data_IF_069527374638
#
_entry.id   IF_069527374638
#
_cell.length_a   1.000
_cell.length_b   1.000
_cell.length_c   1.000
_cell.angle_alpha   90.00
_cell.angle_beta   90.00
_cell.angle_gamma   90.00
#
_symmetry.space_group_name_H-M   'P 1'
#
loop_
_entity.id
_entity.type
_entity.pdbx_description
1 polymer ?
#
# COMPACT_ATOMS: atom_id res chain seq x y z
N UNK A 1 0.40 60.41 -26.84
CA UNK A 1 1.20 59.04 -25.83
C UNK A 1 1.49 59.40 -25.18
N UNK A 2 1.57 58.61 -23.88
CA UNK A 2 1.20 57.08 -23.79
C UNK A 2 0.40 56.72 -22.70
N UNK A 3 0.17 55.60 -22.35
CA UNK A 3 0.38 54.87 -21.57
C UNK A 3 -1.26 54.44 -20.47
N UNK A 4 -1.73 53.21 -20.94
CA UNK A 4 -2.82 53.09 -19.77
C UNK A 4 -2.05 52.54 -18.39
N UNK A 5 -3.01 52.82 -17.61
CA UNK A 5 -3.19 51.58 -16.27
C UNK A 5 -4.54 51.11 -16.18
N UNK A 6 -4.98 49.75 -16.39
CA UNK A 6 -6.22 49.19 -15.93
C UNK A 6 -5.98 48.31 -14.13
N UNK A 7 -6.62 48.69 -13.49
CA UNK A 7 -6.47 48.17 -12.31
C UNK A 7 -7.27 46.52 -12.29
N UNK A 8 -6.72 45.38 -12.43
CA UNK A 8 -7.91 44.31 -12.41
C UNK A 8 -7.53 43.65 -10.75
N UNK A 9 -8.49 44.42 -9.91
CA UNK A 9 -9.06 43.20 -8.83
C UNK A 9 -8.89 42.43 -8.79
N UNK A 10 -8.55 41.31 -8.10
CA UNK A 10 -9.22 40.10 -6.77
C UNK A 10 -10.07 39.10 -7.22
N UNK A 11 -9.56 37.64 -7.61
CA UNK A 11 -10.59 36.69 -7.74
C UNK A 11 -9.93 35.62 -7.73
N UNK A 12 -9.62 34.70 -6.23
CA UNK A 12 -8.70 33.72 -5.59
C UNK A 12 -9.82 32.63 -6.05
N UNK A 13 -9.80 31.71 -7.06
CA UNK A 13 -10.28 30.96 -6.90
C UNK A 13 -9.12 29.57 -6.08
N UNK A 14 -10.05 29.07 -5.12
CA UNK A 14 -9.70 28.01 -4.40
C UNK A 14 -10.06 26.72 -4.66
N UNK A 15 -8.78 26.27 -5.81
CA UNK A 15 -9.61 24.76 -6.28
C UNK A 15 -9.27 23.36 -5.12
N UNK A 16 -10.13 22.40 -5.39
CA UNK A 16 -10.37 21.75 -4.70
C UNK A 16 -9.60 20.91 -4.76
N UNK A 17 -8.52 20.00 -4.07
CA UNK A 17 -7.96 18.23 -4.87
C UNK A 17 -7.88 17.49 -3.57
N UNK A 18 -8.76 16.67 -4.09
CA UNK A 18 -8.79 15.09 -3.23
C UNK A 18 -7.64 14.57 -3.57
N UNK A 19 -7.51 13.76 -3.03
CA UNK A 19 -6.35 12.83 -2.96
C UNK A 19 -5.41 12.10 -1.50
N UNK A 20 -6.21 11.54 -0.64
CA UNK A 20 -5.76 10.76 0.31
C UNK A 20 -4.91 9.81 -0.19
N UNK A 21 -4.12 8.93 -0.34
CA UNK A 21 -3.71 7.63 -0.38
C UNK A 21 -3.71 6.65 0.91
N UNK A 22 -3.05 5.61 0.87
CA UNK A 22 -3.44 4.64 2.24
C UNK A 22 -2.09 4.39 2.90
N UNK A 23 -2.11 3.62 4.13
CA UNK A 23 -3.30 2.95 4.62
C UNK A 23 -2.57 2.15 5.90
N UNK A 24 -2.87 1.53 7.14
CA UNK A 24 -2.96 0.56 7.68
C UNK A 24 -4.22 0.19 8.45
N UNK A 25 -4.40 -0.98 8.82
CA UNK A 25 -5.57 -1.35 8.66
C UNK A 25 -6.08 -1.05 10.12
N UNK A 26 -7.35 -0.95 10.44
CA UNK A 26 -8.45 -1.41 11.18
C UNK A 26 -8.70 -2.54 10.93
N UNK A 27 -8.59 -3.55 11.65
CA UNK A 27 -9.00 -5.44 11.42
C UNK A 27 -10.97 -5.32 10.63
N UNK A 28 -10.06 -6.23 10.21
CA UNK A 28 -11.28 -6.92 9.36
C UNK A 28 -12.20 -6.02 8.19
N UNK A 29 -11.41 -5.90 7.21
CA UNK A 29 -12.17 -5.11 6.04
C UNK A 29 -11.79 -4.66 4.90
N UNK A 30 -10.55 -5.47 4.08
CA UNK A 30 -10.15 -5.50 2.99
C UNK A 30 -11.00 -5.69 1.87
N UNK A 31 -12.60 -6.34 2.35
CA UNK A 31 -13.56 -7.60 1.75
C UNK A 31 -14.29 -6.69 1.67
N UNK A 32 -14.49 -5.09 1.35
CA UNK A 32 -15.35 -4.09 1.45
C UNK A 32 -14.91 -3.08 0.79
N UNK A 33 -14.21 -2.43 -0.37
CA UNK A 33 -14.71 -1.75 -1.22
C UNK A 33 -15.38 -1.99 -2.06
N UNK A 34 -16.32 -1.13 -2.01
CA UNK A 34 -17.21 -0.51 -3.14
C UNK A 34 -17.08 0.77 -3.34
N UNK A 35 -17.05 0.94 -4.70
CA UNK A 35 -16.30 1.93 -5.41
C UNK A 35 -17.36 2.70 -5.57
N UNK A 36 -17.88 3.73 -5.19
CA UNK A 36 -18.57 5.25 -5.76
C UNK A 36 -17.67 5.71 -6.57
N UNK A 37 -18.68 6.07 -8.07
CA UNK A 37 -17.97 6.20 -9.06
C UNK A 37 -17.61 7.73 -9.27
N UNK A 38 -17.33 8.06 -10.53
CA UNK A 38 -17.01 9.77 -10.52
C UNK A 38 -17.57 9.67 -12.67
N UNK A 39 -18.51 10.72 -12.69
CA UNK A 39 -18.94 11.11 -13.56
C UNK A 39 -17.90 11.19 -15.28
N UNK A 40 -18.80 11.23 -16.08
CA UNK A 40 -18.34 11.57 -17.35
C UNK A 40 -19.63 11.28 -18.08
N UNK A 41 -19.60 12.99 -18.51
CA UNK A 41 -20.72 13.36 -19.55
C UNK A 41 -21.02 13.11 -20.84
N UNK A 42 -22.05 12.47 -21.29
CA UNK A 42 -22.51 12.82 -22.93
C UNK A 42 -22.53 12.02 -23.90
N UNK A 43 -23.56 10.88 -24.08
CA UNK A 43 -23.86 10.57 -25.24
C UNK A 43 -25.49 10.47 -25.18
N UNK A 44 -26.52 10.76 -26.00
CA UNK A 44 -27.53 10.66 -26.24
C UNK A 44 -27.93 9.73 -27.42
N UNK A 45 -28.44 8.40 -26.60
CA UNK A 45 -29.31 7.53 -27.55
C UNK A 45 -29.97 5.83 -27.71
N UNK A 46 -30.30 5.84 -26.79
CA UNK A 46 -30.85 4.13 -27.41
C UNK A 46 -31.36 3.63 -26.18
N UNK A 47 -32.86 3.61 -26.00
CA UNK A 47 -33.79 2.93 -25.17
C UNK A 47 -33.48 1.47 -25.43
N UNK A 48 -32.64 0.46 -24.53
CA UNK A 48 -32.57 -0.63 -25.08
C UNK A 48 -32.37 -1.51 -23.81
N UNK A 49 -33.08 -1.77 -23.08
CA UNK A 49 -32.93 -3.33 -21.85
C UNK A 49 -31.85 -4.42 -22.57
N UNK A 50 -30.69 -4.08 -22.24
CA UNK A 50 -29.53 -4.69 -22.58
C UNK A 50 -29.11 -5.71 -21.70
N UNK A 51 -29.63 -7.02 -22.09
CA UNK A 51 -29.29 -7.74 -21.15
C UNK A 51 -27.73 -8.42 -21.08
N UNK A 52 -26.76 -8.95 -19.64
CA UNK A 52 -25.57 -8.69 -20.07
C UNK A 52 -24.65 -9.71 -21.06
N UNK A 53 -24.15 -9.21 -21.51
CA UNK A 53 -23.55 -10.31 -22.64
C UNK A 53 -23.02 -11.55 -21.36
N UNK A 54 -22.96 -13.02 -22.08
CA UNK A 54 -22.44 -14.39 -21.50
C UNK A 54 -20.55 -13.64 -21.81
N UNK A 55 -19.92 -14.11 -20.65
CA UNK A 55 -18.55 -13.98 -20.25
C UNK A 55 -18.02 -15.33 -21.87
N UNK A 56 -17.72 -15.23 -22.70
CA UNK A 56 -17.14 -16.27 -23.63
C UNK A 56 -15.90 -16.36 -23.38
N UNK A 57 -15.38 -18.03 -23.13
CA UNK A 57 -14.31 -18.83 -23.16
C UNK A 57 -13.43 -17.39 -24.11
N UNK A 58 -11.74 -17.17 -23.20
CA UNK A 58 -10.76 -16.84 -24.01
C UNK A 58 -10.09 -17.92 -24.91
N UNK A 59 -10.28 -16.60 -26.32
CA UNK A 59 -9.90 -18.04 -27.50
C UNK A 59 -8.52 -18.15 -27.46
N UNK A 60 -7.41 -17.77 -26.31
CA UNK A 60 -6.22 -18.25 -25.97
C UNK A 60 -6.39 -18.61 -24.84
N UNK A 61 -7.02 -19.28 -23.94
CA UNK A 61 -7.06 -20.18 -22.73
C UNK A 61 -6.62 -21.50 -23.10
N UNK A 62 -5.71 -21.87 -22.67
CA UNK A 62 -5.38 -23.55 -22.98
C UNK A 62 -6.27 -25.10 -22.72
N UNK A 63 -6.34 -25.62 -23.10
CA UNK A 63 -6.67 -26.78 -22.74
C UNK A 63 -6.07 -27.46 -21.50
N UNK A 64 -6.44 -27.96 -20.70
CA UNK A 64 -5.62 -28.97 -19.40
C UNK A 64 -5.63 -28.56 -18.20
N UNK A 65 -4.38 -28.43 -16.95
CA UNK A 65 -4.06 -28.29 -15.77
C UNK A 65 -3.90 -27.07 -15.74
N UNK A 66 -3.15 -26.48 -16.35
CA UNK A 66 -2.52 -25.10 -16.57
C UNK A 66 -3.28 -24.38 -17.85
N UNK A 67 -4.12 -23.60 -17.55
CA UNK A 67 -5.55 -23.09 -18.60
C UNK A 67 -4.47 -21.60 -19.73
N UNK A 68 -3.79 -21.25 -18.75
CA UNK A 68 -2.89 -19.99 -19.07
C UNK A 68 -1.98 -20.29 -20.54
N UNK A 69 -1.79 -19.09 -21.23
CA UNK A 69 -0.43 -19.20 -22.10
C UNK A 69 1.03 -19.17 -21.61
N UNK A 70 1.96 -19.60 -22.10
CA UNK A 70 3.44 -19.67 -22.06
C UNK A 70 3.51 -18.24 -21.63
N UNK A 71 3.08 -17.41 -22.14
CA UNK A 71 3.69 -15.89 -22.12
C UNK A 71 2.55 -15.02 -22.30
N UNK A 72 1.61 -15.75 -21.70
CA UNK A 72 0.44 -14.55 -21.00
C UNK A 72 0.32 -12.96 -20.36
N UNK A 73 -0.50 -11.84 -20.92
CA UNK A 73 -0.44 -11.25 -20.81
C UNK A 73 -1.15 -10.77 -19.43
N UNK A 74 -0.94 -9.77 -18.96
CA UNK A 74 -1.77 -9.51 -17.88
C UNK A 74 -3.42 -9.60 -17.87
N UNK A 75 -3.75 -8.50 -19.17
CA UNK A 75 -5.26 -8.69 -19.21
C UNK A 75 -5.52 -9.83 -20.08
N UNK A 76 -4.80 -10.96 -20.82
CA UNK A 76 -5.37 -12.82 -20.79
C UNK A 76 -5.59 -13.33 -19.72
N UNK A 77 -4.75 -12.85 -18.67
CA UNK A 77 -4.41 -13.33 -16.86
C UNK A 77 -5.87 -12.84 -16.29
N UNK A 78 -5.93 -12.09 -16.48
CA UNK A 78 -7.42 -11.46 -16.25
C UNK A 78 -8.90 -12.22 -16.82
N UNK A 79 -8.88 -12.12 -17.93
CA UNK A 79 -10.28 -12.58 -18.71
C UNK A 79 -10.39 -13.78 -18.48
N UNK A 80 -8.95 -14.82 -18.15
CA UNK A 80 -8.64 -16.21 -17.70
C UNK A 80 -9.29 -16.65 -16.86
N UNK A 81 -9.00 -15.78 -15.70
CA UNK A 81 -9.24 -15.69 -14.23
C UNK A 81 -10.89 -15.68 -14.07
N UNK A 82 -11.52 -14.48 -14.52
CA UNK A 82 -13.03 -13.98 -14.22
C UNK A 82 -13.58 -15.14 -15.28
N UNK A 83 -12.75 -15.53 -16.44
CA UNK A 83 -13.87 -16.67 -16.94
C UNK A 83 -13.90 -18.00 -16.27
N UNK A 84 -12.69 -18.60 -15.40
CA UNK A 84 -12.55 -20.10 -14.50
C UNK A 84 -13.46 -19.45 -13.25
N UNK A 85 -13.85 -18.09 -12.66
CA UNK A 85 -14.63 -17.56 -12.02
C UNK A 85 -16.05 -17.97 -12.11
N UNK A 86 -16.55 -17.52 -13.47
CA UNK A 86 -17.98 -18.15 -13.84
C UNK A 86 -18.21 -19.62 -14.30
N UNK A 87 -16.90 -20.00 -14.80
CA UNK A 87 -17.46 -21.78 -15.26
C UNK A 87 -17.04 -22.88 -14.86
N UNK A 88 -15.54 -22.72 -14.41
CA UNK A 88 -14.79 -23.60 -13.72
C UNK A 88 -15.54 -24.31 -12.08
N UNK A 89 -15.89 -25.70 -12.11
CA UNK A 89 -16.60 -26.17 -10.39
C UNK A 89 -14.84 -25.92 -9.40
N UNK A 90 -15.77 -25.38 -8.46
CA UNK A 90 -14.88 -25.06 -7.40
C UNK A 90 -13.69 -23.87 -7.51
N UNK A 91 -13.59 -23.40 -8.36
CA UNK A 91 -12.56 -22.08 -9.25
C UNK A 91 -12.78 -21.18 -8.14
N UNK A 92 -14.26 -20.86 -8.18
CA UNK A 92 -14.40 -19.33 -7.55
C UNK A 92 -14.61 -20.09 -6.00
N UNK A 93 -15.13 -20.85 -5.54
CA UNK A 93 -14.74 -21.50 -3.86
C UNK A 93 -13.85 -21.54 -3.89
N UNK A 94 -12.61 -21.73 -4.18
CA UNK A 94 -11.58 -22.04 -3.66
C UNK A 94 -10.28 -20.72 -3.73
N UNK A 95 -10.96 -19.42 -4.10
CA UNK A 95 -10.33 -18.29 -4.11
C UNK A 95 -10.95 -16.95 -3.57
N UNK A 96 -12.70 -17.18 -3.40
CA UNK A 96 -13.49 -16.11 -3.31
C UNK A 96 -14.14 -16.51 -2.35
N UNK A 97 -14.52 -15.41 -2.22
CA UNK A 97 -16.36 -15.64 -1.05
C UNK A 97 -17.17 -15.48 -1.72
N UNK A 98 -18.54 -15.22 -1.13
CA UNK A 98 -19.62 -15.17 -2.10
C UNK A 98 -20.30 -13.69 -2.28
N UNK A 99 -19.26 -12.87 -2.11
CA UNK A 99 -19.40 -11.58 -2.42
C UNK A 99 -18.77 -11.18 -3.86
N UNK A 100 -17.33 -12.20 -3.90
CA UNK A 100 -16.71 -11.92 -4.61
C UNK A 100 -15.24 -11.36 -4.55
N UNK A 101 -15.21 -11.06 -3.26
CA UNK A 101 -13.94 -10.81 -2.61
C UNK A 101 -12.92 -11.93 -2.61
N UNK A 102 -11.42 -11.65 -2.85
CA UNK A 102 -10.14 -12.74 -2.73
C UNK A 102 -10.59 -13.33 -1.01
N UNK A 103 -10.40 -14.50 -1.02
CA UNK A 103 -10.08 -14.96 0.65
C UNK A 103 -8.45 -14.70 0.77
N UNK A 104 -7.40 -14.52 0.25
CA UNK A 104 -6.02 -13.52 0.28
C UNK A 104 -5.45 -13.69 -0.67
N UNK A 105 -4.51 -12.55 -0.81
CA UNK A 105 -3.67 -11.95 -1.31
C UNK A 105 -2.13 -13.05 -1.54
N UNK A 106 -2.24 -14.08 -0.84
CA UNK A 106 -0.76 -14.46 -0.99
C UNK A 106 -1.35 -15.98 -1.56
N UNK A 107 -2.62 -16.39 -2.31
CA UNK A 107 -2.55 -17.30 -2.59
C UNK A 107 -2.92 -17.33 -4.50
N UNK A 108 -2.02 -17.69 -5.24
CA UNK A 108 -1.94 -17.93 -6.41
C UNK A 108 -2.80 -18.90 -7.20
N UNK A 109 -3.01 -18.48 -8.06
CA UNK A 109 -3.41 -19.56 -8.93
C UNK A 109 -2.64 -20.12 -9.78
N UNK A 110 -2.88 -20.67 -11.18
CA UNK A 110 -1.87 -21.46 -11.94
C UNK A 110 -1.22 -20.74 -13.04
N UNK A 111 -1.73 -19.30 -13.13
CA UNK A 111 -0.76 -17.63 -13.54
C UNK A 111 0.29 -17.52 -12.25
N UNK A 112 0.71 -17.96 -11.37
CA UNK A 112 1.52 -17.77 -10.66
C UNK A 112 1.13 -16.31 -9.96
N UNK A 113 -0.05 -15.91 -9.86
CA UNK A 113 -0.43 -14.46 -9.79
C UNK A 113 -1.74 -14.25 -8.73
N UNK A 114 -1.99 -13.75 -8.02
CA UNK A 114 -3.47 -13.44 -6.92
C UNK A 114 -4.58 -13.57 -7.80
N UNK A 115 -5.76 -13.67 -8.11
CA UNK A 115 -6.91 -14.10 -8.34
C UNK A 115 -7.33 -12.36 -8.72
N UNK A 116 -7.57 -12.11 -9.59
CA UNK A 116 -8.65 -10.56 -9.46
C UNK A 116 -9.77 -10.70 -8.62
N UNK A 117 -9.90 -9.50 -8.25
CA UNK A 117 -10.88 -8.72 -7.34
C UNK A 117 -12.31 -9.25 -8.31
N UNK A 118 -13.25 -9.59 -7.60
CA UNK A 118 -14.57 -9.79 -8.65
C UNK A 118 -15.49 -8.44 -8.01
N UNK A 119 -16.51 -8.38 -8.82
CA UNK A 119 -17.84 -7.83 -8.46
C UNK A 119 -19.08 -9.23 -8.72
N UNK A 120 -19.72 -9.81 -7.77
CA UNK A 120 -20.81 -10.30 -8.35
C UNK A 120 -22.38 -9.38 -8.59
N UNK A 121 -22.32 -10.14 -9.41
CA UNK A 121 -23.98 -9.43 -10.12
C UNK A 121 -25.28 -9.79 -9.49
N UNK A 122 -26.09 -9.20 -8.76
CA UNK A 122 -26.99 -9.67 -7.63
C UNK A 122 -27.73 -10.16 -7.75
N UNK A 123 -28.61 -9.97 -9.54
CA UNK A 123 -28.94 -10.25 -10.32
C UNK A 123 -28.91 -11.93 -10.58
N UNK A 124 -28.26 -11.55 -11.39
CA UNK A 124 -27.61 -12.56 -12.59
C UNK A 124 -26.34 -13.64 -11.96
N UNK A 125 -25.70 -13.12 -10.60
CA UNK A 125 -24.58 -14.38 -10.39
C UNK A 125 -23.17 -14.11 -11.29
N UNK A 126 -23.44 -13.45 -12.13
CA UNK A 126 -22.42 -13.07 -12.86
C UNK A 126 -21.35 -12.45 -12.59
N UNK A 127 -20.03 -12.91 -12.67
CA UNK A 127 -18.98 -12.33 -11.77
C UNK A 127 -17.99 -11.40 -12.82
N UNK A 128 -17.21 -10.46 -12.58
CA UNK A 128 -17.03 -9.55 -13.25
C UNK A 128 -15.42 -9.09 -12.91
N UNK A 129 -14.50 -8.27 -13.69
CA UNK A 129 -13.61 -8.06 -12.97
C UNK A 129 -13.62 -6.92 -11.99
N UNK A 130 -13.80 -6.29 -10.59
CA UNK A 130 -14.10 -5.53 -10.24
C UNK A 130 -13.01 -4.13 -10.39
N UNK A 131 -11.90 -4.17 -11.12
CA UNK A 131 -11.29 -3.67 -11.87
C UNK A 131 -10.11 -4.07 -12.87
N UNK A 132 -9.84 -3.23 -14.09
CA UNK A 132 -9.33 -3.54 -14.94
C UNK A 132 -7.61 -3.62 -14.51
N UNK A 133 -7.30 -3.22 -13.51
CA UNK A 133 -6.00 -3.37 -13.63
C UNK A 133 -5.66 -4.26 -12.99
N UNK A 134 -4.75 -5.57 -13.57
CA UNK A 134 -4.23 -6.68 -12.69
C UNK A 134 -3.81 -6.32 -11.57
N UNK A 135 -3.57 -7.65 -10.60
CA UNK A 135 -3.22 -8.29 -9.52
C UNK A 135 -1.82 -7.28 -9.60
N UNK A 136 -1.47 -6.66 -8.42
CA UNK A 136 0.02 -6.25 -7.67
C UNK A 136 1.22 -7.52 -8.38
N UNK A 137 2.13 -7.31 -8.74
CA UNK A 137 3.01 -8.05 -8.74
C UNK A 137 4.19 -8.38 -6.95
N UNK A 138 3.67 -9.61 -6.25
CA UNK A 138 3.69 -9.77 -5.09
C UNK A 138 5.73 -9.71 -4.62
N UNK A 139 5.90 -9.64 -3.42
CA UNK A 139 6.96 -9.55 -2.78
C UNK A 139 7.62 -10.84 -2.95
N UNK A 140 8.92 -10.82 -3.14
CA UNK A 140 9.67 -12.27 -2.37
C UNK A 140 10.86 -11.83 -1.59
N UNK A 141 10.97 -13.04 -0.70
CA UNK A 141 12.06 -12.89 0.44
C UNK A 141 13.04 -14.10 0.21
N UNK A 142 14.31 -13.52 0.99
CA UNK A 142 15.38 -14.30 0.76
C UNK A 142 15.19 -15.65 1.90
N UNK A 143 14.80 -15.53 2.98
CA UNK A 143 14.03 -16.37 3.81
C UNK A 143 12.73 -16.57 4.06
N UNK A 144 12.03 -17.42 4.22
CA UNK A 144 10.54 -17.88 4.83
C UNK A 144 10.23 -17.35 5.81
N UNK A 145 10.86 -17.25 7.10
CA UNK A 145 11.19 -17.04 8.42
C UNK A 145 11.34 -15.96 8.64
N UNK A 146 10.49 -15.29 9.63
CA UNK A 146 10.84 -13.90 10.40
C UNK A 146 12.19 -14.42 11.04
N UNK A 147 13.34 -13.28 11.29
CA UNK A 147 14.25 -13.06 12.16
C UNK A 147 13.50 -12.23 13.46
N UNK A 148 13.51 -12.97 14.34
CA UNK A 148 12.61 -11.91 15.67
C UNK A 148 13.71 -11.37 16.96
N UNK A 149 13.45 -9.79 17.26
CA UNK A 149 13.50 -9.98 18.07
C UNK A 149 12.45 -9.61 19.36
N UNK A 150 12.38 -9.78 20.79
CA UNK A 150 12.08 -9.56 22.34
C UNK A 150 12.33 -8.20 22.28
N UNK A 151 11.78 -7.95 23.32
CA UNK A 151 11.60 -6.76 24.53
C UNK A 151 12.83 -7.33 25.67
N UNK A 152 12.75 -8.92 25.97
CA UNK A 152 13.72 -9.18 27.09
C UNK A 152 14.99 -9.68 26.50
N UNK A 153 15.41 -8.83 25.10
CA UNK A 153 16.88 -8.96 24.66
C UNK A 153 17.76 -7.82 25.51
N UNK A 154 18.88 -8.12 25.31
CA UNK A 154 19.74 -7.03 26.24
C UNK A 154 19.55 -5.70 25.65
N UNK A 155 18.12 -4.94 25.96
CA UNK A 155 18.13 -3.52 25.62
C UNK A 155 18.62 -2.79 27.02
N UNK A 156 19.33 -1.56 26.35
CA UNK A 156 19.33 -0.76 27.74
C UNK A 156 18.00 0.24 27.79
N UNK A 157 17.75 0.52 28.70
CA UNK A 157 16.48 1.27 29.83
C UNK A 157 16.50 2.18 28.75
N UNK A 158 17.06 2.98 28.18
CA UNK A 158 17.01 4.24 27.87
C UNK A 158 16.54 3.76 25.69
N UNK A 159 16.66 3.11 25.45
CA UNK A 159 16.24 2.33 24.39
C UNK A 159 14.89 2.26 24.57
N UNK A 160 14.41 1.13 25.26
CA UNK A 160 13.25 0.51 26.02
C UNK A 160 12.31 1.54 26.15
N UNK A 161 12.69 2.48 26.84
CA UNK A 161 11.74 3.43 27.30
C UNK A 161 11.30 3.82 25.82
N UNK A 162 12.27 4.55 25.34
CA UNK A 162 11.48 4.94 23.59
C UNK A 162 10.93 4.55 22.76
N UNK A 163 10.36 2.88 23.35
CA UNK A 163 10.47 1.98 22.37
C UNK A 163 8.63 1.65 22.58
N UNK A 164 8.80 2.38 24.25
CA UNK A 164 7.15 1.86 25.36
C UNK A 164 6.90 3.38 25.34
N UNK A 165 7.59 4.38 25.04
CA UNK A 165 6.47 5.60 24.62
C UNK A 165 5.79 5.78 23.38
N UNK A 166 7.01 5.06 22.12
CA UNK A 166 6.20 5.25 20.68
C UNK A 166 5.00 4.55 20.44
N UNK A 167 5.25 3.21 21.41
CA UNK A 167 4.17 1.72 21.87
C UNK A 167 2.74 2.94 22.49
N UNK A 168 3.08 2.99 23.53
CA UNK A 168 1.58 3.99 24.22
C UNK A 168 1.35 5.52 23.34
N UNK A 169 1.92 6.21 22.39
CA UNK A 169 1.67 7.35 21.75
C UNK A 169 0.81 6.59 20.64
N UNK A 170 1.29 5.40 20.06
CA UNK A 170 0.46 4.78 18.80
C UNK A 170 -0.69 4.33 19.62
N UNK A 171 -0.50 3.51 20.60
CA UNK A 171 -2.14 2.90 21.43
C UNK A 171 -3.28 3.85 21.76
N UNK A 172 -2.55 5.19 22.17
CA UNK A 172 -2.92 6.63 22.32
C UNK A 172 -4.46 7.00 21.25
N UNK A 173 -3.48 6.98 20.09
CA UNK A 173 -4.13 7.84 18.74
C UNK A 173 -5.13 6.90 18.10
N UNK A 174 -4.76 5.49 17.98
CA UNK A 174 -5.90 4.08 17.92
C UNK A 174 -7.03 4.12 18.43
N UNK A 175 -7.00 4.18 20.10
CA UNK A 175 -8.06 4.86 20.95
C UNK A 175 -9.16 5.78 20.54
N UNK A 176 -8.20 6.93 20.37
CA UNK A 176 -9.03 8.40 19.63
C UNK A 176 -9.91 8.36 18.81
N UNK A 177 -9.01 7.67 17.23
CA UNK A 177 -9.41 7.73 16.31
C UNK A 177 -10.68 6.74 16.00
N UNK A 178 -10.45 5.23 17.42
CA UNK A 178 -11.66 4.38 17.30
C UNK A 178 -12.84 5.17 17.53
N UNK A 179 -13.05 5.94 18.95
CA UNK A 179 -13.81 6.61 19.65
C UNK A 179 -14.67 7.48 18.72
N UNK A 180 -13.35 8.44 17.74
CA UNK A 180 -14.52 9.65 16.34
C UNK A 180 -14.95 8.52 15.39
N UNK A 181 -14.57 7.50 15.00
CA UNK A 181 -15.28 6.69 13.89
C UNK A 181 -16.92 5.95 14.76
N UNK A 182 -16.64 5.81 16.10
CA UNK A 182 -17.85 5.28 16.45
C UNK A 182 -18.93 6.62 16.85
N UNK A 183 -18.17 7.69 17.03
CA UNK A 183 -18.79 9.03 17.07
C UNK A 183 -19.90 9.44 15.77
N UNK A 184 -19.07 9.22 14.86
CA UNK A 184 -19.31 9.53 13.16
C UNK A 184 -20.29 8.22 12.87
N UNK A 185 -20.34 7.61 13.05
CA UNK A 185 -21.31 6.18 12.77
C UNK A 185 -22.94 6.38 13.43
N UNK A 186 -22.75 6.67 14.85
CA UNK A 186 -23.97 7.53 15.50
C UNK A 186 -24.64 8.64 15.25
N UNK A 187 -23.57 9.16 14.50
CA UNK A 187 -24.36 10.52 13.62
C UNK A 187 -25.36 10.35 12.48
N UNK A 188 -24.32 8.95 11.99
CA UNK A 188 -24.63 8.73 10.05
C UNK A 188 -26.30 8.52 10.27
N UNK A 189 -26.79 7.60 11.74
CA UNK A 189 -27.78 7.21 11.54
C UNK A 189 -28.83 7.79 11.77
N UNK A 190 -28.70 9.33 13.05
CA UNK A 190 -29.04 10.53 13.45
C UNK A 190 -30.07 11.90 12.57
N UNK A 191 -29.34 11.65 11.32
CA UNK A 191 -30.23 12.55 10.56
C UNK A 191 -29.67 14.32 10.49
N UNK A 192 -28.76 14.06 11.62
CA UNK A 192 -28.73 15.91 11.59
C UNK A 192 -26.77 15.91 10.69
N UNK A 193 -26.99 16.50 9.67
CA UNK A 193 -26.24 17.09 8.88
C UNK A 193 -24.79 17.75 9.19
N UNK A 194 -24.93 18.38 10.16
CA UNK A 194 -24.23 19.38 10.47
C UNK A 194 -23.52 18.83 11.47
N UNK A 195 -23.55 18.06 12.53
CA UNK A 195 -22.98 17.10 13.63
C UNK A 195 -22.43 16.50 13.18
N UNK A 196 -23.05 15.19 12.01
CA UNK A 196 -22.66 14.77 10.75
C UNK A 196 -21.17 15.19 10.31
N UNK A 197 -21.05 16.04 9.62
CA UNK A 197 -19.72 16.74 9.20
C UNK A 197 -18.55 17.08 9.83
N UNK A 198 -19.46 17.85 10.93
CA UNK A 198 -18.05 17.69 12.44
C UNK A 198 -17.45 16.41 12.76
N UNK A 199 -18.04 15.44 13.41
CA UNK A 199 -17.83 13.98 13.31
C UNK A 199 -17.17 13.55 12.26
N UNK A 200 -17.40 13.58 10.81
CA UNK A 200 -16.69 13.25 9.65
C UNK A 200 -15.34 13.88 9.55
N UNK A 201 -14.94 15.02 10.13
CA UNK A 201 -14.05 16.16 10.13
C UNK A 201 -12.87 15.79 11.26
N UNK A 202 -13.31 15.29 12.24
CA UNK A 202 -12.78 14.93 13.82
C UNK A 202 -12.54 13.70 13.31
N UNK A 203 -12.95 12.45 12.99
CA UNK A 203 -12.87 11.23 12.28
C UNK A 203 -11.36 11.39 11.16
N UNK A 204 -11.54 11.83 10.35
CA UNK A 204 -9.94 12.44 9.09
C UNK A 204 -9.51 12.99 9.98
N UNK A 205 -9.37 13.89 11.49
CA UNK A 205 -7.97 14.24 11.86
C UNK A 205 -7.39 13.00 12.57
N UNK A 206 -8.42 12.19 13.50
CA UNK A 206 -8.02 11.15 14.36
C UNK A 206 -7.71 10.13 13.20
N UNK A 207 -8.02 9.76 12.35
CA UNK A 207 -7.78 8.91 11.52
C UNK A 207 -6.10 8.90 10.81
N UNK A 208 -5.58 10.79 10.57
CA UNK A 208 -4.39 11.03 10.12
C UNK A 208 -2.97 10.50 11.28
N UNK A 209 -3.56 11.04 12.25
CA UNK A 209 -3.28 11.15 13.51
C UNK A 209 -2.47 9.61 14.36
N UNK A 210 -3.58 8.84 14.05
CA UNK A 210 -3.18 7.51 14.26
C UNK A 210 -2.33 6.52 13.38
N UNK A 211 -2.05 7.79 11.49
CA UNK A 211 -1.39 6.85 10.65
C UNK A 211 0.16 7.12 11.12
N UNK A 212 0.27 8.43 11.73
CA UNK A 212 1.56 9.23 11.43
C UNK A 212 2.11 8.25 13.16
N UNK A 213 1.26 8.19 14.53
CA UNK A 213 1.83 7.72 15.20
C UNK A 213 2.16 6.23 14.82
N UNK A 214 1.50 5.72 14.13
CA UNK A 214 1.50 4.40 13.83
C UNK A 214 3.18 3.76 12.83
N UNK A 215 3.43 4.65 12.21
CA UNK A 215 5.00 4.85 10.98
C UNK A 215 5.67 4.97 11.71
N UNK A 216 5.42 6.09 12.57
CA UNK A 216 6.45 6.66 13.98
C UNK A 216 7.23 5.43 14.83
N UNK A 217 6.00 4.57 15.26
CA UNK A 217 6.31 3.45 16.33
C UNK A 217 7.31 2.59 15.21
N UNK A 218 6.60 2.09 14.22
CA UNK A 218 7.73 1.10 13.34
C UNK A 218 8.84 1.75 13.01
N UNK A 219 8.84 2.82 12.74
CA UNK A 219 10.22 3.14 12.47
C UNK A 219 11.09 3.38 13.57
N UNK A 220 10.62 3.45 14.85
CA UNK A 220 11.40 3.71 15.73
C UNK A 220 12.29 2.64 16.48
N UNK A 221 11.10 1.33 16.41
CA UNK A 221 11.81 -0.29 16.28
C UNK A 221 13.36 -0.67 15.22
N UNK A 222 12.77 0.43 14.09
CA UNK A 222 13.48 -0.28 12.76
C UNK A 222 14.84 0.54 13.44
N UNK A 223 15.23 1.71 13.30
CA UNK A 223 15.99 3.01 14.37
C UNK A 223 16.87 2.23 15.37
N UNK A 224 16.41 2.25 16.57
CA UNK A 224 16.47 2.29 18.10
C UNK A 224 16.60 0.74 18.51
N UNK A 225 16.34 -0.63 17.40
CA UNK A 225 16.59 -1.71 17.56
C UNK A 225 17.03 -2.74 16.94
N UNK A 226 16.48 -2.77 15.57
CA UNK A 226 16.94 -3.92 14.23
C UNK A 226 18.07 -3.56 13.63
N UNK A 227 18.40 -1.45 13.32
CA UNK A 227 19.52 -1.42 12.90
C UNK A 227 20.90 -1.54 13.99
N UNK A 228 21.05 -0.94 14.81
CA UNK A 228 21.92 -1.17 15.92
C UNK A 228 22.26 -2.88 15.84
N UNK A 229 21.22 -4.03 15.81
CA UNK A 229 21.42 -5.26 16.51
C UNK A 229 21.96 -5.71 15.13
N UNK A 230 21.54 -5.51 13.52
CA UNK A 230 21.65 -6.45 12.80
C UNK A 230 22.78 -5.30 11.71
N UNK A 231 22.75 -4.33 12.19
CA UNK A 231 23.82 -3.46 11.08
C UNK A 231 24.34 -2.28 11.98
N UNK A 232 25.93 -2.98 12.58
CA UNK A 232 26.29 -2.41 13.77
C UNK A 232 27.29 -1.44 13.00
N UNK A 233 27.19 -0.13 13.41
CA UNK A 233 27.92 0.91 12.76
C UNK A 233 27.47 2.08 11.72
N UNK A 234 26.33 1.41 11.27
CA UNK A 234 25.86 1.77 10.04
C UNK A 234 24.90 3.23 10.39
N UNK A 235 25.00 4.43 9.53
CA UNK A 235 25.04 5.70 9.35
C UNK A 235 23.35 5.84 9.06
N UNK A 236 22.48 6.79 9.56
CA UNK A 236 21.40 7.25 8.71
C UNK A 236 21.60 8.11 7.10
N UNK A 237 20.81 8.30 6.29
CA UNK A 237 21.03 8.87 5.02
C UNK A 237 19.69 9.70 5.39
N UNK A 238 19.96 10.86 4.74
CA UNK A 238 18.76 11.96 4.58
C UNK A 238 18.42 12.24 3.42
N UNK A 239 16.50 11.87 3.92
CA UNK A 239 15.55 11.11 2.89
C UNK A 239 14.92 12.69 2.98
N UNK A 240 14.29 13.34 1.53
CA UNK A 240 13.97 15.00 1.65
C UNK A 240 12.68 14.30 0.76
N UNK A 241 12.05 13.32 0.82
CA UNK A 241 10.35 12.76 -0.10
C UNK A 241 9.29 13.80 0.77
N UNK A 242 8.38 13.81 -0.23
CA UNK A 242 7.27 14.59 -0.06
C UNK A 242 6.67 14.57 1.42
N UNK A 243 6.38 15.84 1.58
CA UNK A 243 5.14 15.95 3.18
C UNK A 243 3.89 14.58 3.12
N UNK A 244 3.82 14.28 2.03
CA UNK A 244 2.53 12.93 1.96
C UNK A 244 3.12 12.07 2.76
N UNK A 245 4.04 11.46 2.82
CA UNK A 245 5.10 10.54 3.20
C UNK A 245 5.30 9.32 1.68
N UNK A 246 4.73 9.98 0.53
CA UNK A 246 4.68 8.89 -0.08
C UNK A 246 5.99 8.87 -1.19
N UNK A 247 6.42 7.90 -2.09
CA UNK A 247 7.46 8.59 -2.99
C UNK A 247 8.65 8.28 -2.45
N UNK A 248 8.77 7.62 -1.32
CA UNK A 248 9.68 7.44 -0.45
C UNK A 248 10.27 6.07 -0.12
N UNK A 249 11.12 5.73 0.52
CA UNK A 249 11.53 4.71 1.62
C UNK A 249 11.30 4.98 3.02
N UNK A 250 11.09 4.65 4.18
CA UNK A 250 10.76 4.89 5.28
C UNK A 250 12.39 5.09 5.98
N UNK A 251 13.45 4.22 5.95
CA UNK A 251 14.78 4.41 6.03
C UNK A 251 15.64 4.30 5.02
N UNK A 252 16.84 4.58 5.15
CA UNK A 252 18.28 4.27 4.74
C UNK A 252 19.42 4.76 5.47
N UNK A 253 20.00 3.65 4.97
CA UNK A 253 21.22 3.15 6.02
C UNK A 253 22.31 2.92 5.46
N UNK A 254 23.54 3.40 5.69
CA UNK A 254 24.91 3.05 5.33
C UNK A 254 25.45 2.71 5.59
N UNK A 255 26.11 1.53 5.42
CA UNK A 255 26.79 0.65 6.39
C UNK A 255 28.23 0.87 6.48
N UNK A 256 29.15 0.36 7.00
CA UNK A 256 30.51 0.82 7.19
C UNK A 256 31.51 -0.15 6.54
N UNK A 257 30.43 -0.94 5.36
CA UNK A 257 31.38 -1.82 4.09
C UNK A 257 30.86 -0.68 2.84
N UNK A 258 30.12 0.33 2.71
CA UNK A 258 30.43 1.14 1.94
C UNK A 258 28.50 0.53 1.53
N UNK A 259 27.91 -0.18 1.79
CA UNK A 259 26.81 -0.81 1.01
C UNK A 259 25.77 -0.25 1.64
N UNK A 260 24.56 -0.57 1.38
CA UNK A 260 23.13 0.40 2.35
C UNK A 260 21.99 -0.91 2.59
N UNK A 261 21.43 -0.42 3.64
CA UNK A 261 20.33 -1.24 4.49
C UNK A 261 19.20 0.25 3.87
N UNK A 262 18.08 -0.28 3.07
CA UNK A 262 17.06 0.07 3.01
C UNK A 262 15.92 -0.70 3.76
N UNK A 263 14.88 0.10 4.46
CA UNK A 263 13.67 -0.01 5.34
C UNK A 263 12.55 0.07 5.23
N UNK A 264 11.35 -1.15 5.09
CA UNK A 264 10.16 -0.40 5.26
C UNK A 264 9.89 -0.58 6.49
N UNK A 265 9.06 0.32 7.41
CA UNK A 265 8.90 -0.30 8.60
C UNK A 265 7.01 -0.05 9.18
N UNK A 266 6.87 -1.14 9.71
CA UNK A 266 5.22 -1.46 10.00
C UNK A 266 4.98 -1.43 11.61
N UNK A 267 3.83 -0.49 11.51
CA UNK A 267 3.37 -0.81 13.42
C UNK A 267 3.05 -2.12 13.99
N UNK A 268 2.62 -3.35 13.13
CA UNK A 268 2.46 -4.55 13.56
C UNK A 268 2.69 -5.52 12.41
N UNK A 269 2.82 -6.82 13.28
CA UNK A 269 3.26 -7.96 12.65
C UNK A 269 2.21 -8.43 11.49
N UNK A 270 1.05 -7.94 11.68
CA UNK A 270 -0.28 -8.07 10.88
C UNK A 270 -0.93 -7.13 9.46
N UNK A 271 0.10 -6.20 9.86
CA UNK A 271 0.17 -4.58 8.29
C UNK A 271 0.54 -5.34 7.75
N UNK A 272 -0.69 -5.32 6.48
CA UNK A 272 0.04 -5.91 5.46
C UNK A 272 1.32 -4.73 4.47
N UNK A 273 2.08 -4.99 3.62
CA UNK A 273 2.53 -4.29 2.38
C UNK A 273 1.59 -3.48 1.97
N UNK A 274 2.22 -2.19 1.30
CA UNK A 274 1.03 -1.57 0.28
C UNK A 274 1.61 -1.99 -1.33
N UNK A 275 0.55 -1.36 -2.02
CA UNK A 275 0.79 -1.89 -3.09
C UNK A 275 0.36 0.05 -3.96
N UNK A 276 0.97 0.24 -4.83
CA UNK A 276 1.37 1.31 -5.75
C UNK A 276 1.33 0.81 -7.84
N UNK A 277 0.80 1.68 -8.16
CA UNK A 277 1.34 1.78 -9.57
C UNK A 277 2.61 2.17 -9.72
N UNK A 278 3.44 1.40 -10.76
CA UNK A 278 4.54 2.06 -11.29
C UNK A 278 4.88 2.45 -12.71
N UNK A 279 5.39 3.35 -12.53
CA UNK A 279 5.63 4.54 -13.55
C UNK A 279 5.87 4.43 -14.75
N UNK A 280 7.09 2.70 -14.50
CA UNK A 280 7.43 1.85 -15.82
C UNK A 280 6.95 0.70 -16.18
N UNK A 281 5.74 0.50 -15.68
CA UNK A 281 5.18 -0.87 -16.31
C UNK A 281 3.59 -0.23 -16.08
N UNK A 282 2.89 0.12 -17.76
CA UNK A 282 1.96 0.43 -17.83
C UNK A 282 0.91 -0.24 -17.82
N UNK A 283 0.15 0.37 -16.21
CA UNK A 283 -1.19 -0.36 -15.94
C UNK A 283 -0.99 -1.43 -14.69
N UNK A 284 0.40 -1.92 -14.23
CA UNK A 284 0.50 -2.70 -13.55
C UNK A 284 1.05 -2.19 -12.24
N UNK A 285 0.74 -2.81 -11.09
CA UNK A 285 0.62 -2.77 -10.04
C UNK A 285 2.07 -3.28 -9.15
N UNK A 286 2.98 -2.67 -8.14
CA UNK A 286 4.02 -3.87 -7.79
C UNK A 286 4.01 -3.28 -5.73
N UNK A 287 4.28 -4.32 -4.96
CA UNK A 287 4.02 -4.43 -3.99
C UNK A 287 4.95 -3.89 -3.36
N UNK A 288 5.05 -2.99 -2.12
CA UNK A 288 6.75 -3.04 -1.89
C UNK A 288 7.77 -4.11 -0.64
N UNK A 289 8.46 -3.92 -1.20
CA UNK A 289 9.40 -5.25 -0.93
C UNK A 289 9.68 -5.70 -2.36
N UNK A 290 9.32 -5.16 -3.64
CA UNK A 290 9.68 -5.70 -4.83
C UNK A 290 10.77 -4.95 -5.75
N UNK A 291 11.60 -5.78 -6.42
CA UNK A 291 12.43 -4.69 -7.07
C UNK A 291 11.78 -3.83 -8.09
N UNK A 292 10.89 -3.61 -8.52
CA UNK A 292 10.39 -2.70 -9.59
C UNK A 292 10.02 -1.58 -8.63
N UNK A 293 9.15 -2.31 -7.50
CA UNK A 293 9.12 -0.75 -6.57
C UNK A 293 9.99 0.13 -5.90
N UNK A 294 11.51 -0.76 -5.32
CA UNK A 294 12.20 -0.46 -5.25
C UNK A 294 12.70 1.28 -6.29
N UNK A 295 13.04 0.56 -7.74
CA UNK A 295 13.42 1.09 -8.54
C UNK A 295 12.49 2.50 -8.67
N UNK A 296 11.01 2.05 -8.88
CA UNK A 296 10.17 3.40 -9.04
C UNK A 296 10.47 4.42 -7.45
N UNK A 297 10.97 4.03 -6.66
CA UNK A 297 11.38 5.35 -5.32
C UNK A 297 12.64 5.79 -5.92
N UNK A 298 13.56 5.07 -6.53
CA UNK A 298 14.77 5.66 -6.96
C UNK A 298 14.59 6.56 -8.23
N UNK A 299 13.57 6.83 -9.22
CA UNK A 299 12.79 7.82 -10.20
C UNK A 299 12.42 8.71 -9.46
N UNK A 300 11.90 8.53 -8.35
CA UNK A 300 11.06 10.15 -7.78
C UNK A 300 12.18 10.59 -6.89
N UNK A 301 12.98 9.99 -6.11
CA UNK A 301 14.42 10.33 -5.64
C UNK A 301 15.32 11.50 -6.72
N UNK A 302 15.43 10.71 -8.04
CA UNK A 302 16.27 11.42 -9.26
C UNK A 302 15.45 12.15 -9.42
N UNK A 303 14.21 12.27 -9.65
CA UNK A 303 13.20 13.64 -9.96
C UNK A 303 13.35 14.65 -8.96
N UNK A 304 13.56 14.39 -7.40
CA UNK A 304 13.65 15.34 -6.69
C UNK A 304 14.97 15.99 -6.62
N UNK A 305 16.01 15.12 -7.01
CA UNK A 305 17.09 15.66 -7.27
C UNK A 305 17.49 16.78 -7.76
N UNK A 306 16.63 16.75 -9.17
CA UNK A 306 16.95 18.63 -10.17
C UNK A 306 16.90 19.54 -8.69
N UNK A 307 15.67 19.66 -7.69
CA UNK A 307 15.84 20.80 -6.71
C UNK A 307 16.50 20.37 -5.33
N UNK A 308 17.02 19.30 -5.26
CA UNK A 308 17.59 18.51 -3.84
C UNK A 308 18.84 17.72 -4.38
N UNK A 309 19.62 18.27 -4.57
CA UNK A 309 20.85 17.17 -5.43
C UNK A 309 21.17 15.97 -4.50
N UNK A 310 21.40 16.08 -3.20
CA UNK A 310 21.22 14.98 -2.46
C UNK A 310 20.55 13.76 -2.55
N UNK A 311 19.45 13.94 -2.76
CA UNK A 311 18.38 12.73 -3.45
C UNK A 311 18.57 12.27 -4.55
N UNK A 312 19.37 12.80 -5.55
CA UNK A 312 19.94 12.63 -6.79
C UNK A 312 20.96 12.18 -6.41
N UNK A 313 22.03 12.73 -6.06
CA UNK A 313 23.26 11.77 -5.29
C UNK A 313 22.83 10.33 -4.90
N UNK A 314 22.14 10.39 -3.96
CA UNK A 314 21.54 8.74 -2.96
C UNK A 314 21.09 8.22 -3.65
N UNK A 315 20.13 8.42 -5.00
CA UNK A 315 19.05 7.46 -5.95
C UNK A 315 20.30 6.98 -6.81
N UNK A 316 21.47 7.70 -7.36
CA UNK A 316 22.32 7.26 -8.14
C UNK A 316 23.70 5.80 -7.29
N UNK A 317 23.94 6.31 -6.07
CA UNK A 317 24.81 5.72 -5.00
C UNK A 317 23.85 4.53 -4.80
N UNK A 318 22.55 4.54 -4.65
CA UNK A 318 21.42 2.91 -4.23
C UNK A 318 21.73 2.86 -6.01
N UNK A 319 21.05 2.77 -6.86
CA UNK A 319 20.61 1.64 -8.41
C UNK A 319 22.36 1.69 -8.36
N UNK A 320 23.56 1.45 -8.17
CA UNK A 320 24.84 1.47 -8.40
C UNK A 320 24.86 0.26 -7.16
N UNK A 321 25.19 0.23 -6.05
CA UNK A 321 24.61 -0.53 -4.66
C UNK A 321 23.95 -2.27 -5.50
N UNK A 322 22.59 -1.74 -5.62
CA UNK A 322 21.66 -2.48 -6.19
C UNK A 322 22.74 -3.05 -7.44
N UNK A 323 22.93 -2.63 -8.39
CA UNK A 323 23.75 -3.63 -9.69
C UNK A 323 24.99 -4.10 -8.77
N UNK A 324 25.46 -3.78 -7.91
CA UNK A 324 26.77 -4.81 -7.44
C UNK A 324 26.26 -5.49 -6.31
N UNK A 325 24.79 -6.12 -5.68
CA UNK A 325 24.50 -6.65 -5.18
C UNK A 325 24.47 -6.45 -3.86
N UNK A 326 25.00 -5.29 -3.25
CA UNK A 326 25.41 -4.01 -1.87
C UNK A 326 23.98 -3.48 -1.25
N UNK A 327 22.73 -3.47 -1.48
CA UNK A 327 21.54 -3.32 -0.80
C UNK A 327 21.32 -4.83 -0.02
N UNK A 328 20.67 -4.20 1.00
CA UNK A 328 19.97 -5.11 1.80
C UNK A 328 18.81 -4.83 2.06
N UNK A 329 17.62 -4.61 1.39
CA UNK A 329 16.15 -4.31 1.07
C UNK A 329 15.61 -4.66 2.47
N UNK A 330 14.78 -4.39 3.56
CA UNK A 330 14.16 -5.01 4.49
C UNK A 330 12.73 -4.99 4.71
N UNK A 331 12.27 -5.66 5.29
CA UNK A 331 10.91 -5.40 6.30
C UNK A 331 11.19 -5.26 7.80
N UNK A 332 10.60 -4.28 8.16
CA UNK A 332 10.89 -4.54 9.78
C UNK A 332 8.93 -4.47 10.62
N UNK A 333 8.83 -5.32 11.17
CA UNK A 333 7.14 -5.33 12.02
C UNK A 333 7.49 -5.33 13.13
N UNK A 334 6.93 -4.08 14.27
CA UNK A 334 6.44 -4.18 15.53
C UNK A 334 5.85 -5.12 16.17
N UNK A 335 5.55 -5.69 17.32
CA UNK A 335 5.04 -6.45 18.27
C UNK A 335 5.11 -5.63 19.40
N UNK A 336 3.73 -5.63 19.80
CA UNK A 336 2.62 -5.02 21.01
C UNK A 336 2.00 -5.58 21.98
N UNK A 337 2.23 -5.16 23.28
CA UNK A 337 1.09 -6.07 24.08
C UNK A 337 0.31 -4.69 24.37
N UNK A 338 -0.61 -4.19 23.70
CA UNK A 338 -1.24 -3.29 24.23
C UNK A 338 -0.32 -1.65 24.33
N UNK A 339 -0.15 -0.86 25.13
CA UNK A 339 0.52 0.19 25.07
C UNK A 339 2.11 -0.07 24.80
N UNK A 340 2.55 -1.24 25.49
CA UNK A 340 4.07 -1.64 25.62
C UNK A 340 4.27 -2.05 23.86
N UNK A 341 5.80 -1.85 24.47
CA UNK A 341 6.57 -2.47 23.22
C UNK A 341 6.69 -4.55 23.74
N UNK A 342 6.54 -5.18 22.75
CA UNK A 342 6.62 -6.14 22.19
C UNK A 342 7.76 -6.97 21.77
N UNK A 343 8.72 -6.57 20.81
CA UNK A 343 9.39 -7.05 20.36
C UNK A 343 9.41 -6.72 18.63
N UNK A 344 9.98 -7.30 18.03
CA UNK A 344 9.62 -7.14 15.91
C UNK A 344 10.39 -8.39 15.27
N UNK A 345 9.50 -8.46 14.16
CA UNK A 345 9.80 -9.59 12.96
C UNK A 345 10.77 -8.63 11.90
N UNK A 346 11.84 -9.54 11.42
CA UNK A 346 12.64 -8.55 10.42
C UNK A 346 12.53 -9.57 9.47
N UNK A 347 12.50 -9.64 8.05
CA UNK A 347 12.17 -10.17 6.99
C UNK A 347 13.40 -9.14 5.66
N UNK A 348 13.93 -9.98 4.95
CA UNK A 348 14.76 -9.39 3.65
C UNK A 348 13.96 -9.68 2.64
N UNK A 349 13.57 -8.49 1.50
CA UNK A 349 13.53 -9.23 0.10
C UNK A 349 14.38 -9.52 -0.94
N UNK A 350 13.66 -10.04 -1.52
CA UNK A 350 14.53 -10.18 -2.67
C UNK A 350 14.44 -9.44 -3.73
N UNK A 351 15.59 -8.96 -3.88
CA UNK A 351 15.33 -7.71 -5.26
C UNK A 351 16.01 -8.40 -6.74
N UNK A 352 16.60 -9.34 -7.10
CA UNK A 352 16.93 -10.44 -7.78
C UNK A 352 15.19 -10.40 -9.23
#
# INVERSE_FOLDING_TARGET
PPARSGGGGGGHGIGGGHGLGPGIDGLDDAARTRGGGGDGTGARGGDGTSTPAPVTRPPYMREGPNPYPEHATPEQIKEIQVYRANHEPGYFEKYYNREGDRLSLKVHDESARTPVQLHVDPETKAKRAASDAPPPIGEKYVDEGARTGDRAGALDEKTLKKLDEAAAERQKYIDAASEAEKKKQLLANGGDSEALRAAQQEAKTAMAARTEAAERYGETIAREQVIPEHYPGSTPETLHGPANGNDQFDQVWRKPDGGYVVVEAKSTVSTELGSRKIAALEGDRAMQGTRDYFMDILEQMDRRGNDIPSEGELAEKLRKAVKEGNVEYILVKGKVDGPRYAGYEKYQFKLD
#
